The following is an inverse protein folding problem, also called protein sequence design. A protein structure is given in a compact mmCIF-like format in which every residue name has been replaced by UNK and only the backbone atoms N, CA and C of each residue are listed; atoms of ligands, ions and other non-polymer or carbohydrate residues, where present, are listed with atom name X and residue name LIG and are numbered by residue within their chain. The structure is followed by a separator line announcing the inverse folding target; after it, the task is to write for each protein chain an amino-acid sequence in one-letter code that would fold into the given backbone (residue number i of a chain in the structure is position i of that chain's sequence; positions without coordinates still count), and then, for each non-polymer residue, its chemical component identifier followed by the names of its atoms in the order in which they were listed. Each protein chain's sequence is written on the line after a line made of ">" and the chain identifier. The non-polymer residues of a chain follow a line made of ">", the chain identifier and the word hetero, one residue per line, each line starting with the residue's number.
data_IF_917754018519
#
_entry.id   IF_917754018519
#
_cell.length_a   1.000
_cell.length_b   1.000
_cell.length_c   1.000
_cell.angle_alpha   90.00
_cell.angle_beta   90.00
_cell.angle_gamma   90.00
#
_symmetry.space_group_name_H-M   'P 1'
#
loop_
_entity.id
_entity.type
_entity.pdbx_description
1 polymer ?
#
# COMPACT_ATOMS: atom_id res chain seq x y z
N UNK A 1 4.02 -9.08 37.97
CA UNK A 1 3.35 -8.69 37.37
C UNK A 1 3.74 -9.29 35.79
N UNK A 2 2.97 -10.27 35.67
CA UNK A 2 3.40 -10.74 34.22
C UNK A 2 3.41 -10.06 32.97
N UNK A 3 4.44 -10.39 32.43
CA UNK A 3 4.79 -9.73 30.63
C UNK A 3 3.90 -10.77 29.84
N UNK A 4 2.24 -10.17 29.53
CA UNK A 4 1.70 -10.63 29.01
C UNK A 4 2.17 -10.52 27.62
N UNK A 5 2.54 -11.37 26.97
CA UNK A 5 3.25 -12.00 25.67
C UNK A 5 2.71 -11.08 24.04
N UNK A 6 3.47 -10.18 24.23
CA UNK A 6 3.30 -9.64 22.79
C UNK A 6 2.96 -10.45 21.52
N UNK A 7 1.84 -10.44 20.66
CA UNK A 7 2.06 -11.29 19.70
C UNK A 7 3.20 -11.22 18.93
N UNK A 8 4.18 -11.95 18.44
CA UNK A 8 4.73 -11.77 17.32
C UNK A 8 4.81 -11.20 16.50
N UNK A 9 4.96 -9.71 16.21
CA UNK A 9 4.33 -9.10 15.07
C UNK A 9 5.74 -9.49 14.05
N UNK A 10 5.08 -9.62 12.72
CA UNK A 10 5.92 -9.94 11.54
C UNK A 10 6.30 -8.82 10.84
N UNK A 11 7.22 -8.17 10.33
CA UNK A 11 7.16 -7.46 9.51
C UNK A 11 6.74 -7.37 7.73
N UNK A 12 6.91 -6.66 6.96
CA UNK A 12 6.14 -6.44 5.45
C UNK A 12 6.46 -8.39 5.03
N UNK A 13 7.39 -8.83 5.22
CA UNK A 13 7.57 -9.66 4.44
C UNK A 13 6.68 -10.91 4.79
N UNK A 14 6.73 -11.29 6.48
CA UNK A 14 6.23 -12.33 7.09
C UNK A 14 4.94 -12.48 7.91
N UNK A 15 4.13 -11.92 7.31
CA UNK A 15 2.87 -11.82 8.41
C UNK A 15 2.49 -10.47 8.78
N UNK A 16 2.11 -9.44 7.87
CA UNK A 16 1.72 -7.99 8.36
C UNK A 16 1.15 -7.85 9.76
N UNK A 17 1.75 -6.95 10.68
CA UNK A 17 0.60 -6.34 11.84
C UNK A 17 -0.56 -5.89 10.87
N UNK A 18 -1.52 -6.52 10.78
CA UNK A 18 -2.75 -6.01 10.03
C UNK A 18 -4.17 -5.46 11.43
N UNK A 19 -4.94 -4.43 11.63
CA UNK A 19 -5.01 -4.59 13.00
C UNK A 19 -6.52 -4.30 12.67
N UNK A 20 -7.85 -4.47 13.22
CA UNK A 20 -8.99 -3.52 13.22
C UNK A 20 -9.02 -2.51 13.97
N UNK A 21 -9.41 -1.60 13.42
CA UNK A 21 -9.94 -0.11 13.71
C UNK A 21 -10.57 -0.71 14.87
N UNK A 22 -11.01 0.58 15.92
CA UNK A 22 -11.52 0.39 16.94
C UNK A 22 -13.27 0.69 17.04
N UNK A 23 -13.83 1.08 15.88
CA UNK A 23 -15.11 0.45 15.32
C UNK A 23 -15.29 -0.42 14.34
N UNK A 24 -14.12 -1.45 13.97
CA UNK A 24 -14.21 -2.60 13.48
C UNK A 24 -14.53 -2.28 11.88
N UNK A 25 -14.52 -1.18 11.55
CA UNK A 25 -15.19 -1.33 10.22
C UNK A 25 -13.80 -0.97 9.11
N UNK A 26 -12.46 -0.88 9.68
CA UNK A 26 -11.47 -0.75 8.69
C UNK A 26 -10.33 -1.85 9.55
N UNK A 27 -9.74 -2.07 8.12
CA UNK A 27 -8.15 -2.38 8.29
C UNK A 27 -7.55 -1.98 8.59
N UNK A 28 -6.13 -1.89 9.57
CA UNK A 28 -5.11 -0.84 9.34
C UNK A 28 -3.80 -1.94 9.30
N UNK A 29 -2.80 -1.39 8.60
CA UNK A 29 -1.76 -1.74 8.57
C UNK A 29 -0.59 -0.71 8.50
N UNK A 30 -0.31 -0.58 9.84
CA UNK A 30 0.80 0.72 10.46
C UNK A 30 1.99 0.18 9.50
N UNK A 31 2.77 -0.86 8.86
CA UNK A 31 4.04 -1.26 8.51
C UNK A 31 3.59 -0.57 7.05
N UNK A 32 2.36 -0.07 6.27
CA UNK A 32 2.06 0.31 5.22
C UNK A 32 2.83 1.57 5.35
N UNK A 33 4.00 2.28 5.65
CA UNK A 33 4.65 3.98 5.49
C UNK A 33 4.43 4.48 4.35
N UNK A 34 4.56 5.90 4.25
CA UNK A 34 4.29 7.00 2.39
C UNK A 34 5.28 6.04 2.16
N UNK A 35 6.29 5.77 2.61
CA UNK A 35 8.09 5.48 1.26
C UNK A 35 7.53 4.33 0.63
N UNK A 36 6.71 2.91 1.87
CA UNK A 36 6.64 2.26 0.83
C UNK A 36 5.35 2.17 -0.49
N UNK A 37 4.55 3.06 0.45
CA UNK A 37 2.88 3.29 -0.70
C UNK A 37 3.47 4.18 -2.44
N UNK A 38 4.39 5.12 -1.85
CA UNK A 38 5.13 5.73 -3.04
C UNK A 38 5.90 4.77 -3.99
N UNK A 39 6.82 4.15 -3.25
CA UNK A 39 7.64 2.94 -4.26
C UNK A 39 6.77 2.15 -5.03
N UNK A 40 5.27 1.64 -4.05
CA UNK A 40 4.45 0.52 -4.20
C UNK A 40 3.75 1.10 -5.79
N UNK A 41 3.73 2.60 -5.49
CA UNK A 41 2.37 3.49 -6.49
C UNK A 41 3.59 3.64 -7.75
N UNK A 42 4.74 3.92 -7.75
CA UNK A 42 5.50 4.15 -8.97
C UNK A 42 5.81 2.86 -9.33
N UNK A 43 6.06 1.57 -8.85
CA UNK A 43 5.91 0.35 -9.56
C UNK A 43 5.03 -0.12 -10.06
N UNK A 44 3.64 -0.16 -9.45
CA UNK A 44 2.63 -0.22 -10.20
C UNK A 44 2.01 0.49 -11.41
N UNK A 45 2.42 1.90 -11.52
CA UNK A 45 1.99 2.46 -12.52
C UNK A 45 3.50 2.15 -13.69
N UNK A 46 4.38 1.87 -13.76
CA UNK A 46 5.79 1.30 -14.50
C UNK A 46 5.06 0.07 -15.00
N UNK A 47 4.49 -0.88 -14.27
CA UNK A 47 4.04 -2.27 -14.82
C UNK A 47 2.73 -1.87 -15.50
N UNK A 48 2.03 -1.10 -15.29
CA UNK A 48 0.87 -0.90 -15.72
C UNK A 48 0.91 0.11 -17.27
N UNK A 49 1.70 1.01 -17.35
CA UNK A 49 2.13 1.70 -18.73
C UNK A 49 3.00 0.66 -19.69
N UNK A 50 3.60 0.13 -19.45
CA UNK A 50 4.34 -1.03 -19.98
C UNK A 50 3.53 -2.42 -20.61
N UNK A 51 3.07 -2.50 -19.90
CA UNK A 51 2.19 -3.97 -19.92
C UNK A 51 0.52 -4.09 -20.55
N UNK A 52 0.31 -2.80 -20.06
CA UNK A 52 -1.44 -2.61 -20.10
C UNK A 52 -1.29 -0.84 -20.85
N UNK A 53 -0.55 -0.52 -21.93
CA UNK A 53 -0.64 0.80 -22.19
C UNK A 53 -1.84 1.58 -22.46
N UNK A 54 -3.13 0.90 -22.80
CA UNK A 54 -4.20 1.55 -22.83
C UNK A 54 -4.79 1.84 -21.82
N UNK A 55 -4.72 1.01 -20.78
CA UNK A 55 -5.79 1.26 -19.57
C UNK A 55 -4.93 2.02 -18.38
N UNK A 56 -3.41 2.14 -18.68
CA UNK A 56 -2.40 2.58 -17.49
C UNK A 56 -3.42 3.86 -17.10
N UNK A 57 -3.78 4.65 -17.50
CA UNK A 57 -4.50 6.07 -16.63
C UNK A 57 -5.72 5.28 -15.77
N UNK A 58 -6.40 5.00 -16.16
CA UNK A 58 -7.57 4.12 -15.22
C UNK A 58 -6.57 2.92 -14.21
N UNK A 59 -6.29 1.99 -14.53
CA UNK A 59 -6.19 0.73 -13.54
C UNK A 59 -4.32 1.19 -12.83
N UNK A 60 -3.78 2.09 -13.72
CA UNK A 60 -1.85 2.61 -13.16
C UNK A 60 -2.37 3.60 -12.10
N UNK A 61 -2.70 5.03 -13.03
CA UNK A 61 -2.79 5.92 -12.19
C UNK A 61 -4.01 6.79 -11.39
N UNK A 62 -5.42 6.31 -11.95
CA UNK A 62 -6.59 6.32 -10.87
C UNK A 62 -6.58 5.79 -9.78
N UNK A 63 -6.91 4.57 -9.97
CA UNK A 63 -6.86 3.12 -8.98
C UNK A 63 -5.75 3.20 -7.80
N UNK A 64 -4.51 3.97 -8.45
CA UNK A 64 -3.30 4.14 -7.06
C UNK A 64 -3.75 5.59 -6.56
N UNK A 65 -4.01 6.28 -7.00
CA UNK A 65 -3.84 7.32 -6.51
C UNK A 65 -5.07 7.96 -5.50
N UNK A 66 -6.39 7.29 -5.70
CA UNK A 66 -7.18 7.36 -5.42
C UNK A 66 -7.16 6.89 -3.76
N UNK A 67 -6.89 5.61 -3.51
CA UNK A 67 -6.65 4.77 -2.11
C UNK A 67 -5.17 5.16 -1.38
N UNK A 68 -4.11 5.65 -2.19
CA UNK A 68 -2.97 7.15 -1.39
C UNK A 68 -3.65 8.10 -0.94
N UNK A 69 -3.98 8.91 -1.77
CA UNK A 69 -4.81 10.40 -1.02
C UNK A 69 -5.65 10.13 0.01
N UNK A 70 -6.48 8.71 0.17
CA UNK A 70 -7.80 8.80 0.74
C UNK A 70 -6.71 8.22 2.01
N UNK A 71 -5.67 7.23 2.26
CA UNK A 71 -5.05 7.00 3.44
C UNK A 71 -4.09 8.10 3.24
N UNK A 72 -3.59 9.37 3.34
CA UNK A 72 -2.77 10.34 3.60
C UNK A 72 -3.60 11.51 4.05
N UNK A 73 -4.89 11.48 3.61
CA UNK A 73 -5.69 12.40 4.22
C UNK A 73 -6.64 12.27 5.15
N UNK A 74 -7.57 11.06 5.22
CA UNK A 74 -8.54 10.55 5.87
C UNK A 74 -8.20 9.52 6.73
N UNK A 75 -7.72 8.31 6.10
CA UNK A 75 -7.79 7.09 6.94
C UNK A 75 -5.99 6.83 6.80
N UNK A 76 -4.92 7.32 7.57
CA UNK A 76 -3.70 6.44 8.07
C UNK A 76 -3.72 5.50 8.60
N UNK A 77 -2.79 4.35 7.82
CA UNK A 77 -3.19 2.94 8.14
C UNK A 77 -3.85 1.83 7.40
N UNK A 78 -4.83 2.68 6.78
CA UNK A 78 -6.01 2.23 5.77
C UNK A 78 -5.64 1.93 4.09
N UNK A 79 -4.76 2.19 4.01
CA UNK A 79 -3.75 2.65 2.88
C UNK A 79 -4.51 0.91 1.83
N UNK A 80 -4.31 -0.67 2.40
CA UNK A 80 -4.23 -1.34 1.71
C UNK A 80 -5.76 -2.22 1.54
N UNK A 81 -6.77 -1.59 2.57
CA UNK A 81 -7.52 -2.10 2.79
C UNK A 81 -8.61 -1.04 1.13
N UNK A 82 -8.12 0.21 0.99
CA UNK A 82 -8.80 0.81 0.20
C UNK A 82 -8.04 0.71 -1.21
N UNK A 83 -6.66 0.48 -0.99
CA UNK A 83 -6.04 -0.39 -2.44
C UNK A 83 -6.94 -1.53 -2.88
N UNK A 84 -7.52 -2.03 -2.32
CA UNK A 84 -8.32 -3.46 -2.49
C UNK A 84 -9.59 -3.01 -2.71
N UNK A 85 -10.63 -2.22 -2.02
CA UNK A 85 -11.64 -2.20 -2.34
C UNK A 85 -11.97 -0.97 -3.90
N UNK A 86 -10.89 -0.13 -4.14
CA UNK A 86 -10.69 0.70 -5.41
C UNK A 86 -10.66 -0.18 -6.54
N UNK A 87 -9.46 -1.44 -6.06
CA UNK A 87 -9.04 -2.56 -7.28
C UNK A 87 -10.71 -3.39 -7.64
N UNK A 88 -11.40 -3.53 -6.66
CA UNK A 88 -12.16 -4.98 -6.91
C UNK A 88 -13.59 -3.89 -7.41
N UNK A 89 -14.05 -2.48 -6.78
CA UNK A 89 -14.94 -1.76 -7.34
C UNK A 89 -14.62 -1.69 -8.83
N UNK A 90 -13.25 -1.32 -9.10
CA UNK A 90 -13.05 -0.91 -10.75
C UNK A 90 -13.30 -2.28 -11.41
N UNK A 91 -12.42 -3.75 -11.09
CA UNK A 91 -12.35 -4.89 -11.66
C UNK A 91 -13.82 -4.95 -12.08
N UNK A 92 -14.84 -5.24 -11.38
CA UNK A 92 -16.12 -5.64 -11.31
C UNK A 92 -16.76 -4.24 -12.53
N UNK A 93 -16.78 -3.03 -12.52
CA UNK A 93 -17.46 -2.52 -13.45
C UNK A 93 -16.38 -2.64 -14.78
N UNK A 94 -15.42 -2.66 -14.78
CA UNK A 94 -14.83 -2.47 -15.99
C UNK A 94 -14.81 -4.22 -16.57
N UNK A 95 -15.12 -5.32 -15.71
CA UNK A 95 -15.82 -6.40 -16.68
C UNK A 95 -17.22 -6.66 -17.21
N UNK A 96 -17.96 -5.58 -16.22
CA UNK A 96 -19.44 -5.83 -16.90
C UNK A 96 -19.41 -4.18 -18.22
N UNK A 97 -18.77 -3.48 -17.61
CA UNK A 97 -19.00 -2.58 -18.62
C UNK A 97 -17.38 -2.05 -19.45
N UNK A 98 -17.07 -3.14 -20.17
CA UNK A 98 -15.76 -3.63 -20.77
C UNK A 98 -15.73 -2.41 -22.43
N UNK A 99 -16.99 -1.74 -22.47
CA UNK A 99 -17.05 -0.88 -23.59
C UNK A 99 -16.36 0.59 -22.79
N UNK A 100 -16.70 1.12 -21.34
CA UNK A 100 -16.07 2.28 -21.61
C UNK A 100 -14.43 2.28 -21.52
N UNK A 101 -13.88 1.18 -21.34
CA UNK A 101 -12.60 1.45 -21.58
C UNK A 101 -12.33 1.26 -23.23
N UNK A 102 -13.17 0.60 -23.98
CA UNK A 102 -12.37 -0.11 -25.26
C UNK A 102 -13.03 1.44 -26.39
N UNK A 103 -14.15 1.76 -26.25
CA UNK A 103 -15.35 1.60 -27.46
C UNK A 103 -15.77 3.39 -26.98
N UNK A 104 -16.01 3.41 -25.74
CA UNK A 104 -16.84 5.24 -25.59
C UNK A 104 -15.57 6.18 -25.50
N UNK A 105 -16.23 7.30 -25.67
CA UNK A 105 -15.56 8.75 -25.57
C UNK A 105 -14.00 8.54 -24.20
N UNK A 106 -14.46 7.73 -23.42
CA UNK A 106 -13.14 7.61 -22.70
C UNK A 106 -11.99 7.10 -23.06
N UNK A 107 -12.44 6.16 -24.27
CA UNK A 107 -10.96 5.28 -24.61
C UNK A 107 -9.49 6.86 -24.54
N UNK A 108 -8.85 5.95 -23.60
CA UNK A 108 -7.38 6.34 -23.94
C UNK A 108 -6.81 5.69 -25.36
N UNK A 109 -5.75 6.63 -26.07
CA UNK A 109 -5.24 5.68 -26.71
C UNK A 109 -4.18 6.12 -26.22
N UNK A 110 -3.13 4.62 -26.20
CA UNK A 110 -1.59 5.11 -25.54
C UNK A 110 -0.82 5.43 -26.52
N UNK A 111 0.04 6.40 -26.70
CA UNK A 111 1.21 6.35 -27.02
C UNK A 111 2.14 6.14 -26.43
N UNK A 112 2.46 4.77 -26.65
CA UNK A 112 3.28 3.97 -25.71
C UNK A 112 4.99 4.64 -26.37
N UNK A 113 5.78 5.86 -25.84
CA UNK A 113 6.73 6.47 -25.75
C UNK A 113 7.87 5.58 -25.22
N UNK A 114 8.73 4.46 -26.01
CA UNK A 114 9.77 4.46 -25.46
C UNK A 114 10.19 4.95 -24.24
N UNK A 115 10.57 6.31 -24.50
CA UNK A 115 11.53 6.90 -23.67
C UNK A 115 11.05 7.22 -21.94
N UNK A 116 9.50 7.14 -22.57
CA UNK A 116 8.75 7.84 -21.50
C UNK A 116 8.46 6.53 -20.64
N UNK A 117 8.26 5.10 -21.17
CA UNK A 117 8.57 4.14 -20.43
C UNK A 117 9.85 3.34 -19.60
N UNK A 118 10.84 3.97 -20.31
CA UNK A 118 12.36 4.25 -19.71
C UNK A 118 12.68 4.76 -18.56
N UNK A 119 12.25 6.23 -18.28
CA UNK A 119 11.95 6.94 -17.50
C UNK A 119 11.11 6.66 -16.30
N UNK A 120 10.52 6.13 -16.45
CA UNK A 120 9.10 5.38 -15.59
C UNK A 120 9.62 4.56 -14.74
N UNK A 121 10.45 3.48 -15.71
CA UNK A 121 11.20 1.99 -15.44
C UNK A 121 12.37 2.35 -14.41
N UNK A 122 13.04 3.50 -14.77
CA UNK A 122 14.07 3.60 -13.67
C UNK A 122 13.51 4.61 -12.91
N UNK A 123 12.45 5.42 -12.68
CA UNK A 123 12.03 5.93 -11.58
C UNK A 123 11.77 4.75 -10.56
N UNK A 124 10.97 3.88 -11.00
CA UNK A 124 10.53 2.49 -9.97
C UNK A 124 11.58 2.24 -9.52
N UNK A 125 12.49 1.58 -10.15
CA UNK A 125 13.73 1.04 -9.72
C UNK A 125 14.62 1.81 -9.01
N UNK A 126 14.71 2.82 -8.75
CA UNK A 126 15.32 3.80 -7.95
C UNK A 126 13.97 4.50 -6.48
N UNK A 127 12.95 4.27 -6.58
CA UNK A 127 12.04 4.18 -5.65
C UNK A 127 12.21 3.35 -5.03
N UNK A 128 12.56 2.12 -5.33
CA UNK A 128 11.94 0.78 -4.71
C UNK A 128 13.73 0.13 -4.18
N UNK A 129 15.01 0.34 -4.68
CA UNK A 129 16.20 0.58 -4.00
C UNK A 129 15.88 1.18 -2.73
N UNK A 130 16.08 2.66 -2.91
CA UNK A 130 15.27 3.70 -2.02
C UNK A 130 14.81 3.41 -0.43
N UNK A 131 13.61 2.27 -0.82
CA UNK A 131 12.70 1.87 -0.46
C UNK A 131 13.44 0.53 0.95
N UNK A 132 14.58 -0.07 0.17
CA UNK A 132 14.88 -1.00 0.38
C UNK A 132 15.66 -0.26 1.46
N UNK A 133 17.02 0.30 1.00
CA UNK A 133 17.84 0.94 1.51
C UNK A 133 17.04 1.79 2.76
N UNK A 134 16.41 2.07 2.84
CA UNK A 134 15.26 2.81 4.09
C UNK A 134 15.34 2.11 5.31
N UNK A 135 14.22 0.61 4.33
CA UNK A 135 14.01 -0.67 5.32
C UNK A 135 15.16 -0.82 6.24
N UNK A 136 16.44 -1.27 5.23
CA UNK A 136 17.72 -1.97 6.17
C UNK A 136 18.16 -0.59 7.00
N UNK A 137 18.47 0.55 6.73
CA UNK A 137 18.90 1.62 7.66
C UNK A 137 17.92 1.46 8.77
N UNK A 138 16.64 1.59 8.96
CA UNK A 138 16.04 1.37 10.09
C UNK A 138 16.27 0.62 10.83
N UNK A 139 16.41 -0.59 10.71
CA UNK A 139 16.51 -2.00 10.90
C UNK A 139 17.42 -1.98 11.80
N UNK A 140 18.71 -1.94 10.90
CA UNK A 140 20.02 -1.21 11.62
C UNK A 140 19.99 -0.28 12.77
N UNK A 141 19.42 0.70 12.45
CA UNK A 141 19.24 2.08 13.66
C UNK A 141 18.53 1.54 15.09
N UNK A 142 17.51 0.79 14.81
CA UNK A 142 16.28 -0.09 15.67
C UNK A 142 17.04 -1.31 16.42
N UNK A 143 18.78 -2.05 15.45
CA UNK A 143 19.13 -3.38 15.89
C UNK A 143 18.05 -4.59 16.15
N UNK A 144 16.82 -4.28 15.30
CA UNK A 144 16.08 -4.89 14.83
C UNK A 144 16.04 -5.89 13.61
N UNK A 145 15.68 -7.00 13.58
CA UNK A 145 15.31 -7.81 12.28
C UNK A 145 14.19 -7.52 11.29
N UNK A 146 13.95 -7.38 10.41
CA UNK A 146 12.74 -6.75 9.59
C UNK A 146 11.95 -8.07 9.28
N UNK A 147 12.42 -9.17 9.65
CA UNK A 147 11.68 -10.69 9.82
C UNK A 147 11.19 -10.39 10.59
N UNK A 148 11.02 -10.74 11.82
CA UNK A 148 10.79 -11.03 12.84
C UNK A 148 10.14 -10.09 13.91
N UNK A 149 10.43 -8.59 13.64
CA UNK A 149 10.09 -7.44 14.44
C UNK A 149 9.86 -6.25 13.31
N UNK A 150 8.80 -5.62 14.82
CA UNK A 150 8.69 -4.52 13.32
C UNK A 150 9.75 -3.30 13.45
N UNK A 151 10.13 -2.90 12.13
CA UNK A 151 11.15 -1.65 12.04
C UNK A 151 10.19 -0.44 11.74
N UNK A 152 8.91 -0.44 11.91
CA UNK A 152 8.66 1.04 11.55
C UNK A 152 7.54 1.42 12.98
N UNK A 153 8.03 0.85 14.22
CA UNK A 153 7.47 1.57 15.28
C UNK A 153 8.78 2.75 15.51
N UNK A 154 7.66 3.99 16.37
CA UNK A 154 7.92 4.92 16.58
C UNK A 154 8.18 6.05 15.14
N UNK A 155 7.58 5.91 14.11
CA UNK A 155 7.53 6.72 13.28
C UNK A 155 5.76 7.36 13.15
N UNK A 156 5.78 8.14 12.51
CA UNK A 156 4.62 9.08 12.98
C UNK A 156 3.36 8.49 12.39
N UNK A 157 3.68 7.82 11.15
CA UNK A 157 2.80 6.95 10.52
C UNK A 157 2.17 5.85 11.04
N UNK A 158 3.37 4.98 11.93
CA UNK A 158 2.77 3.89 12.62
C UNK A 158 2.04 4.39 13.77
N UNK A 159 2.51 5.50 14.49
CA UNK A 159 1.84 6.13 16.00
C UNK A 159 0.29 6.29 15.30
N UNK A 160 -0.12 7.11 14.55
CA UNK A 160 -1.22 7.42 13.73
C UNK A 160 -2.21 6.23 13.37
N UNK A 161 -1.52 5.38 12.58
CA UNK A 161 -2.03 3.88 12.53
C UNK A 161 -2.88 3.11 13.50
N UNK A 162 -1.66 3.17 14.27
CA UNK A 162 -2.17 2.29 15.93
C UNK A 162 -2.95 3.35 16.57
N UNK A 163 -2.62 4.22 16.71
CA UNK A 163 -4.03 5.07 17.66
C UNK A 163 -5.25 4.66 16.78
N UNK A 164 -5.63 4.51 16.32
CA UNK A 164 -6.94 4.36 15.59
C UNK A 164 -7.08 2.16 16.14
N UNK A 165 -6.11 1.87 16.45
CA UNK A 165 -5.99 0.36 16.55
C UNK A 165 -7.45 0.13 17.65
N UNK A 166 -7.91 -1.22 17.54
CA UNK A 166 -8.93 -1.40 18.58
C UNK A 166 -8.32 -2.15 19.88
N UNK A 167 -8.91 -1.39 21.16
CA UNK A 167 -8.18 -2.19 22.23
C UNK A 167 -9.11 -3.58 22.45
N UNK A 168 -8.08 -4.66 21.95
CA UNK A 168 -8.95 -6.00 22.08
C UNK A 168 -8.54 -6.51 23.52
N UNK A 169 -9.50 -6.23 24.13
CA UNK A 169 -9.76 -7.01 25.45
C UNK A 169 -9.29 -8.58 25.10
N UNK A 170 -8.07 -8.85 25.63
CA UNK A 170 -7.95 -10.49 25.83
C UNK A 170 -8.33 -11.09 26.88
N UNK A 171 -9.35 -10.69 27.52
CA UNK A 171 -10.30 -11.33 28.97
C UNK A 171 -10.97 -12.13 28.51
N UNK A 172 -11.57 -12.50 27.27
CA UNK A 172 -12.59 -13.32 27.02
C UNK A 172 -12.69 -14.20 25.96
N UNK A 173 -10.87 -14.33 25.83
CA UNK A 173 -10.78 -15.52 25.11
C UNK A 173 -10.14 -16.56 25.51
N UNK A 174 -11.21 -17.30 26.64
CA UNK A 174 -10.59 -18.74 27.04
C UNK A 174 -12.37 -19.66 27.15
#
# INVERSE_FOLDING_TARGET
>A
PATAGRPHRNSLTRGRSVYAAEDQTEMLGPDMTWVYIIAYDIWNFCYTLNCLPTHSWFCGFALLLAPTVAAFIWNKGGWIQNRAFTLAIWCMFAQVFPYFQEESIFVTHSTLDPGAATAVSIAALVANVAAIIYIAYRAKKLGRNPYKQDVFEGTSDWEKATARRAKVDYAHAE
#
